data_IF_148353056814
#
_entry.id   IF_148353056814
#
_cell.length_a   1.000
_cell.length_b   1.000
_cell.length_c   1.000
_cell.angle_alpha   90.00
_cell.angle_beta   90.00
_cell.angle_gamma   90.00
#
_symmetry.space_group_name_H-M   'P 1'
#
loop_
_entity.id
_entity.type
_entity.pdbx_description
1 polymer ?
#
# COMPACT_ATOMS: atom_id res chain seq x y z
N UNK A 1 10.89 -16.95 2.54
CA UNK A 1 10.26 -16.66 1.12
C UNK A 1 8.59 -16.99 1.35
N UNK A 2 8.64 -18.24 1.63
CA UNK A 2 7.12 -18.70 2.29
C UNK A 2 6.07 -17.44 3.73
N UNK A 3 6.56 -17.00 4.40
CA UNK A 3 5.86 -16.48 5.47
C UNK A 3 5.76 -15.02 5.06
N UNK A 4 6.51 -14.64 3.95
CA UNK A 4 6.18 -12.99 3.36
C UNK A 4 4.96 -12.97 2.32
N UNK A 5 4.61 -14.05 1.65
CA UNK A 5 3.95 -14.03 0.73
C UNK A 5 2.33 -14.40 1.78
N UNK A 6 2.33 -15.37 2.28
CA UNK A 6 0.90 -15.59 3.54
C UNK A 6 0.54 -14.54 3.91
N UNK A 7 1.55 -13.61 4.53
CA UNK A 7 1.43 -12.22 5.23
C UNK A 7 0.55 -11.04 4.03
N UNK A 8 1.75 -11.21 3.07
CA UNK A 8 0.92 -10.29 2.10
C UNK A 8 -0.43 -10.93 1.53
N UNK A 9 -0.66 -12.36 1.09
CA UNK A 9 -2.01 -12.77 0.60
C UNK A 9 -2.87 -12.34 1.50
N UNK A 10 -2.93 -12.24 2.59
CA UNK A 10 -3.68 -12.06 3.77
C UNK A 10 -4.04 -10.73 3.94
N UNK A 11 -2.92 -9.92 3.80
CA UNK A 11 -3.39 -8.20 3.00
C UNK A 11 -3.92 -8.28 2.10
N UNK A 12 -3.41 -8.59 0.80
CA UNK A 12 -4.23 -8.30 -0.10
C UNK A 12 -5.78 -8.41 -0.13
N UNK A 13 -6.11 -9.76 0.48
CA UNK A 13 -7.86 -9.81 0.60
C UNK A 13 -8.33 -8.84 1.66
N UNK A 14 -7.74 -8.22 2.65
CA UNK A 14 -8.11 -7.31 3.24
C UNK A 14 -8.61 -6.07 2.54
N UNK A 15 -7.20 -5.79 2.02
CA UNK A 15 -7.47 -4.18 1.02
C UNK A 15 -8.93 -4.48 -0.34
N UNK A 16 -8.98 -6.20 -1.19
CA UNK A 16 -9.80 -6.67 -1.45
C UNK A 16 -11.06 -6.34 -1.31
N UNK A 17 -11.29 -6.66 -0.17
CA UNK A 17 -12.95 -6.49 0.22
C UNK A 17 -13.37 -4.66 0.96
N UNK A 18 -12.70 -3.90 0.49
CA UNK A 18 -12.97 -2.53 0.97
C UNK A 18 -12.23 -1.75 -0.01
N UNK A 19 -12.00 -2.36 -1.33
CA UNK A 19 -11.19 -1.78 -2.08
C UNK A 19 -11.82 -0.32 -2.90
N UNK A 20 -12.70 -0.18 -2.58
CA UNK A 20 -13.32 1.13 -3.29
C UNK A 20 -13.35 2.04 -2.18
N UNK A 21 -12.70 2.28 -0.62
CA UNK A 21 -12.47 2.91 -0.05
C UNK A 21 -10.90 3.46 -0.11
N UNK A 22 -9.93 2.94 -1.04
CA UNK A 22 -8.81 3.04 -1.36
C UNK A 22 -9.09 4.07 -2.36
N UNK A 23 -7.81 5.28 -2.85
CA UNK A 23 -7.08 5.80 -3.82
C UNK A 23 -5.71 4.99 -3.81
N UNK A 24 -5.73 4.96 -5.39
CA UNK A 24 -4.48 4.27 -5.74
C UNK A 24 -3.42 5.26 -6.00
N UNK A 25 -2.11 5.47 -5.57
CA UNK A 25 -1.21 6.69 -5.53
C UNK A 25 -0.14 5.75 -6.84
N UNK A 26 0.44 6.54 -6.85
CA UNK A 26 2.35 6.12 -7.57
C UNK A 26 3.02 7.13 -7.56
N UNK A 27 4.48 7.18 -7.46
CA UNK A 27 5.40 7.84 -7.45
C UNK A 27 5.71 8.76 -8.59
N UNK A 28 6.68 9.67 -8.31
CA UNK A 28 6.82 11.06 -9.17
C UNK A 28 7.17 9.92 -11.22
N UNK A 29 7.77 9.01 -10.87
CA UNK A 29 8.04 8.08 -12.04
C UNK A 29 6.56 8.01 -12.59
N UNK A 30 5.55 7.76 -12.16
CA UNK A 30 4.13 7.77 -12.70
C UNK A 30 3.90 5.86 -13.22
N UNK A 31 5.02 5.25 -12.77
CA UNK A 31 5.12 3.90 -13.35
C UNK A 31 4.11 2.71 -12.60
N UNK A 32 3.25 2.31 -12.94
CA UNK A 32 2.25 1.67 -12.41
C UNK A 32 2.75 -0.03 -12.05
N UNK A 33 3.52 -0.01 -12.84
CA UNK A 33 4.26 -1.62 -12.25
C UNK A 33 5.43 -1.41 -11.32
N UNK A 34 5.90 -0.20 -11.29
CA UNK A 34 6.32 -0.30 -9.75
C UNK A 34 5.10 0.10 -8.82
N UNK A 35 5.61 0.56 -7.68
CA UNK A 35 4.95 0.57 -5.94
C UNK A 35 3.76 1.23 -6.24
N UNK A 36 2.52 0.71 -6.01
CA UNK A 36 1.53 1.13 -5.83
C UNK A 36 1.51 1.72 -4.31
N UNK A 37 1.23 2.94 -4.07
CA UNK A 37 0.36 2.98 -2.73
C UNK A 37 -0.62 3.44 -2.17
N UNK A 38 -1.63 2.57 -1.37
CA UNK A 38 -3.00 2.97 -1.05
C UNK A 38 -2.82 3.82 0.20
N UNK A 39 -4.06 5.26 -0.77
CA UNK A 39 -4.15 5.99 0.72
C UNK A 39 -5.70 5.38 0.93
N UNK A 40 -6.45 6.21 2.08
CA UNK A 40 -7.78 5.82 2.55
C UNK A 40 -7.64 7.49 2.93
N UNK A 41 -8.82 8.08 2.95
CA UNK A 41 -8.83 9.23 3.60
C UNK A 41 -9.61 8.22 5.15
N UNK A 42 -9.45 9.34 6.57
CA UNK A 42 -9.82 8.94 8.21
C UNK A 42 -11.15 10.20 7.88
N UNK A 43 -11.29 10.38 9.40
CA UNK A 43 -12.41 11.49 10.41
C UNK A 43 -11.38 12.71 9.90
N UNK A 44 -12.42 13.72 9.27
CA UNK A 44 -11.53 14.95 10.16
C UNK A 44 -9.95 15.47 8.88
N UNK A 45 -10.05 15.30 8.11
CA UNK A 45 -9.20 16.11 7.09
C UNK A 45 -8.00 14.94 6.82
N UNK A 46 -7.71 13.70 7.86
CA UNK A 46 -6.64 13.03 7.98
C UNK A 46 -6.74 11.56 6.71
N UNK A 47 -5.63 11.65 6.01
CA UNK A 47 -5.77 10.83 4.97
C UNK A 47 -4.29 9.38 5.46
N UNK A 48 -4.90 8.61 5.57
CA UNK A 48 -3.49 7.49 5.88
C UNK A 48 -3.39 6.89 4.72
N UNK A 49 -1.78 6.54 4.41
CA UNK A 49 -1.03 6.16 3.40
C UNK A 49 -0.52 4.76 3.63
N UNK A 50 -0.36 3.67 3.11
CA UNK A 50 -0.18 2.46 3.19
C UNK A 50 0.72 2.24 2.15
N UNK A 51 1.91 1.74 2.62
CA UNK A 51 3.11 1.12 1.93
C UNK A 51 3.38 -0.40 2.38
N UNK A 52 3.77 -1.08 1.03
CA UNK A 52 3.96 -2.93 1.14
C UNK A 52 5.26 -2.63 1.84
N UNK A 53 5.13 -2.77 3.13
CA UNK A 53 6.69 -3.28 3.59
C UNK A 53 7.91 -3.86 2.82
N UNK A 54 7.06 -5.10 1.78
CA UNK A 54 8.46 -5.87 1.25
C UNK A 54 8.78 -4.93 -0.10
N UNK A 55 8.53 -3.94 0.02
CA UNK A 55 8.90 -2.88 -1.51
C UNK A 55 9.61 -1.88 -0.46
N UNK A 56 9.37 -1.84 0.21
CA UNK A 56 10.41 -0.53 0.65
C UNK A 56 11.44 -1.06 1.54
N UNK A 57 12.51 0.66 1.54
CA UNK A 57 13.79 0.09 2.29
C UNK A 57 14.06 1.41 2.71
N UNK A 58 14.22 1.36 4.31
CA UNK A 58 14.97 2.18 5.05
C UNK A 58 16.22 2.45 5.13
N UNK A 59 16.31 4.36 4.82
CA UNK A 59 17.23 4.81 4.12
C UNK A 59 17.41 6.07 5.46
N UNK A 60 18.48 5.62 5.66
CA UNK A 60 19.18 6.72 7.22
C UNK A 60 20.06 7.95 6.06
N UNK A 61 19.63 9.08 6.51
CA UNK A 61 20.38 10.76 5.73
C UNK A 61 21.59 10.89 6.36
#
# INVERSE_FOLDING_TARGET
MKALQAATEDEVKKVLAEFDQYTSCTGEQMDPEARVVLARAAEEDTTFFSFWKGGVRAEAY
#
